data_IF_589097921429
#
_entry.id   IF_589097921429
#
_cell.length_a   1.000
_cell.length_b   1.000
_cell.length_c   1.000
_cell.angle_alpha   90.00
_cell.angle_beta   90.00
_cell.angle_gamma   90.00
#
_symmetry.space_group_name_H-M   'P 1'
#
loop_
_entity.id
_entity.type
_entity.pdbx_description
1 polymer ?
#
# COMPACT_ATOMS: atom_id res chain seq x y z
N UNK A 1 29.49 9.16 -9.42
CA UNK A 1 29.41 7.71 -9.60
C UNK A 1 29.67 7.48 -7.92
N UNK A 2 30.45 6.90 -7.44
CA UNK A 2 30.61 6.36 -5.93
C UNK A 2 29.36 6.67 -4.71
N UNK A 3 29.64 7.92 -4.53
CA UNK A 3 29.02 9.06 -3.61
C UNK A 3 27.26 8.27 -3.84
N UNK A 4 27.12 8.11 -5.00
CA UNK A 4 25.50 8.00 -5.47
C UNK A 4 24.88 6.84 -5.27
N UNK A 5 26.15 5.80 -5.71
CA UNK A 5 26.25 3.72 -5.37
C UNK A 5 26.17 3.82 -3.97
N UNK A 6 26.72 4.38 -3.05
CA UNK A 6 27.08 4.57 -1.61
C UNK A 6 25.15 5.10 -0.89
N UNK A 7 24.92 5.91 -1.35
CA UNK A 7 23.10 6.08 -1.00
C UNK A 7 21.83 5.40 -1.46
N UNK A 8 22.47 4.41 -2.43
CA UNK A 8 21.55 3.76 -2.76
C UNK A 8 21.59 2.52 -2.35
N UNK A 9 23.11 1.78 -2.38
CA UNK A 9 23.21 0.67 -1.10
C UNK A 9 22.99 0.60 -0.19
N UNK A 10 22.85 2.21 1.02
CA UNK A 10 22.13 2.25 2.24
C UNK A 10 20.93 2.50 2.29
N UNK A 11 20.13 2.80 0.89
CA UNK A 11 18.66 2.89 0.99
C UNK A 11 18.26 1.34 0.80
N UNK A 12 19.00 0.25 0.14
CA UNK A 12 18.73 -0.77 0.16
C UNK A 12 18.75 -1.72 1.01
N UNK A 13 19.88 -1.22 1.84
CA UNK A 13 19.85 -2.10 3.33
C UNK A 13 18.97 -1.91 3.87
N UNK A 14 18.48 -0.10 4.49
CA UNK A 14 17.21 -0.10 5.16
C UNK A 14 16.20 -0.73 4.90
N UNK A 15 15.65 -0.51 3.68
CA UNK A 15 14.31 -1.43 3.11
C UNK A 15 14.32 -3.04 2.79
N UNK A 16 15.26 -3.50 2.85
CA UNK A 16 15.44 -5.21 2.66
C UNK A 16 14.71 -5.85 3.42
N UNK A 17 14.56 -5.40 5.03
CA UNK A 17 13.76 -6.16 5.93
C UNK A 17 12.17 -6.18 5.87
N UNK A 18 11.92 -5.08 4.86
CA UNK A 18 10.36 -4.88 4.37
C UNK A 18 10.40 -5.58 3.34
N UNK A 19 10.87 -5.76 2.30
CA UNK A 19 10.66 -6.07 1.21
C UNK A 19 11.11 -7.52 0.40
N UNK A 20 12.36 -8.19 1.27
CA UNK A 20 12.75 -9.65 0.87
C UNK A 20 12.54 -9.99 2.18
N UNK A 21 12.28 -9.94 3.34
CA UNK A 21 11.43 -11.03 4.54
C UNK A 21 10.33 -11.28 4.50
N UNK A 22 10.11 -12.89 4.63
CA UNK A 22 8.81 -13.13 4.06
C UNK A 22 8.33 -13.09 5.72
N UNK A 23 7.54 -12.31 6.02
CA UNK A 23 6.68 -11.98 7.43
C UNK A 23 5.31 -12.82 7.12
N UNK A 24 5.61 -13.99 8.45
CA UNK A 24 4.76 -14.46 8.89
C UNK A 24 4.18 -14.08 10.04
N UNK A 25 2.98 -13.58 10.35
CA UNK A 25 1.63 -12.96 10.95
C UNK A 25 0.67 -14.08 11.12
N UNK A 26 0.48 -14.43 11.72
CA UNK A 26 -0.77 -15.30 12.45
C UNK A 26 -2.10 -14.50 12.51
N UNK A 27 -3.15 -14.33 11.67
CA UNK A 27 -4.65 -14.18 11.95
C UNK A 27 -5.82 -14.30 12.60
N UNK A 28 -4.97 -15.66 13.53
CA UNK A 28 -5.91 -16.48 13.97
C UNK A 28 -7.07 -16.06 15.30
N UNK A 29 -6.37 -14.65 16.13
CA UNK A 29 -6.97 -14.48 16.99
C UNK A 29 -7.63 -13.34 16.30
N UNK A 30 -7.31 -12.31 15.48
CA UNK A 30 -8.29 -11.58 14.56
C UNK A 30 -9.28 -11.85 14.09
N UNK A 31 -9.43 -12.83 13.13
CA UNK A 31 -10.53 -13.92 12.71
C UNK A 31 -11.16 -14.28 14.21
N UNK A 32 -11.28 -15.07 15.10
CA UNK A 32 -11.68 -15.41 16.27
C UNK A 32 -12.34 -14.32 17.17
N UNK A 33 -11.92 -12.75 17.04
CA UNK A 33 -12.40 -12.00 17.34
C UNK A 33 -13.59 -11.12 16.44
N UNK A 34 -13.48 -11.50 15.41
CA UNK A 34 -13.92 -10.97 14.17
C UNK A 34 -15.37 -11.95 14.42
N UNK A 35 -14.96 -13.00 14.40
CA UNK A 35 -16.11 -14.43 14.41
C UNK A 35 -17.38 -14.26 15.76
N UNK A 36 -16.98 -13.53 16.90
CA UNK A 36 -16.74 -13.59 18.08
C UNK A 36 -17.60 -12.28 18.25
N UNK A 37 -17.85 -11.32 17.23
CA UNK A 37 -18.26 -10.14 17.26
C UNK A 37 -20.00 -10.39 16.47
N UNK A 38 -20.67 -9.23 17.44
CA UNK A 38 -22.29 -9.71 16.84
C UNK A 38 -22.48 -8.97 16.04
N UNK A 39 -23.37 -8.85 15.15
CA UNK A 39 -23.60 -8.81 13.66
C UNK A 39 -23.50 -7.31 13.39
N UNK A 40 -24.44 -6.39 14.33
CA UNK A 40 -24.04 -5.08 15.03
C UNK A 40 -22.94 -4.38 14.79
N UNK A 41 -22.13 -4.92 15.47
CA UNK A 41 -20.35 -4.51 15.43
C UNK A 41 -19.41 -4.51 14.51
N UNK A 42 -20.05 -5.88 13.93
CA UNK A 42 -19.02 -6.29 12.27
C UNK A 42 -19.77 -4.73 11.90
N UNK A 43 -20.94 -5.07 11.32
CA UNK A 43 -21.15 -3.87 10.23
C UNK A 43 -20.70 -2.05 10.82
N UNK A 44 -20.55 -2.29 12.14
CA UNK A 44 -20.15 -0.64 12.64
C UNK A 44 -18.56 -0.56 12.48
N UNK A 45 -17.48 -1.63 12.69
CA UNK A 45 -16.33 -2.16 12.58
C UNK A 45 -15.93 -3.26 11.47
N UNK A 46 -15.80 -2.12 10.13
CA UNK A 46 -15.50 -3.30 8.67
C UNK A 46 -14.23 -3.49 8.74
N UNK A 47 -12.99 -4.12 9.21
CA UNK A 47 -12.00 -4.56 9.69
C UNK A 47 -12.19 -6.01 9.14
N UNK A 48 -13.01 -6.87 8.91
CA UNK A 48 -12.64 -7.96 7.92
C UNK A 48 -11.77 -7.30 6.50
N UNK A 49 -10.44 -7.72 6.07
CA UNK A 49 -9.79 -7.14 5.10
C UNK A 49 -10.33 -8.31 3.84
N UNK A 50 -10.85 -9.71 3.82
CA UNK A 50 -11.45 -10.55 2.70
C UNK A 50 -12.46 -9.16 2.38
N UNK A 51 -13.07 -8.77 3.04
CA UNK A 51 -14.00 -8.16 2.18
C UNK A 51 -14.06 -6.62 2.00
N UNK A 52 -13.23 -5.80 1.78
CA UNK A 52 -12.47 -5.24 1.56
C UNK A 52 -12.34 -4.76 0.17
N UNK A 53 -12.47 -3.54 -0.27
CA UNK A 53 -12.63 -3.37 -2.16
C UNK A 53 -10.97 -2.92 -2.14
N UNK A 54 -9.91 -3.67 -2.21
CA UNK A 54 -8.74 -3.30 -2.36
C UNK A 54 -8.88 -2.60 -3.63
N UNK A 55 -9.13 -2.60 -4.73
CA UNK A 55 -9.11 -2.41 -6.26
C UNK A 55 -9.48 -0.94 -5.37
N UNK A 56 -10.41 -0.34 -5.33
CA UNK A 56 -10.70 0.85 -5.19
C UNK A 56 -9.98 1.76 -4.04
N UNK A 57 -9.64 0.62 -3.01
CA UNK A 57 -8.70 1.82 -1.98
C UNK A 57 -7.21 1.73 -2.67
N UNK A 58 -6.54 0.83 -3.56
CA UNK A 58 -5.15 1.04 -4.72
C UNK A 58 -5.93 2.37 -5.27
N UNK A 59 -6.95 2.23 -5.85
CA UNK A 59 -7.06 3.62 -6.94
C UNK A 59 -7.17 4.85 -6.33
N UNK A 60 -8.09 4.86 -5.25
CA UNK A 60 -7.77 6.31 -4.89
C UNK A 60 -6.58 6.81 -3.95
N UNK A 61 -6.05 5.92 -3.49
CA UNK A 61 -5.00 5.54 -2.45
C UNK A 61 -3.72 6.52 -3.76
N UNK A 62 -3.59 5.36 -4.74
CA UNK A 62 -2.84 6.09 -5.93
C UNK A 62 -2.66 7.30 -6.45
N UNK A 63 -4.13 7.57 -6.79
CA UNK A 63 -4.60 9.06 -7.36
C UNK A 63 -4.78 10.24 -6.06
N UNK A 64 -4.68 10.08 -4.64
CA UNK A 64 -4.23 11.11 -3.61
C UNK A 64 -2.66 11.05 -4.13
N UNK A 65 -1.91 9.92 -4.04
CA UNK A 65 -0.83 10.63 -3.76
C UNK A 65 -0.14 11.39 -4.82
N UNK A 66 -0.26 11.14 -6.05
CA UNK A 66 -0.39 11.77 -6.92
C UNK A 66 -0.36 13.41 -6.86
N UNK A 67 -1.77 13.56 -6.40
CA UNK A 67 -2.27 14.96 -6.11
C UNK A 67 -1.71 15.67 -5.07
N UNK A 68 -1.36 14.83 -4.25
CA UNK A 68 -1.36 15.57 -3.11
C UNK A 68 0.20 15.70 -2.85
N UNK A 69 0.93 14.63 -2.84
CA UNK A 69 2.02 14.35 -2.86
C UNK A 69 3.16 14.80 -3.58
N UNK A 70 2.63 14.18 -4.86
CA UNK A 70 3.51 14.45 -5.97
C UNK A 70 2.83 15.70 -7.02
N UNK A 71 2.00 16.49 -6.42
CA UNK A 71 1.83 17.71 -7.05
C UNK A 71 1.39 17.49 -8.79
N UNK A 72 0.83 15.65 -9.12
CA UNK A 72 0.45 15.70 -10.49
C UNK A 72 -1.07 16.59 -10.60
N UNK A 73 -1.49 17.10 -11.64
CA UNK A 73 -2.67 16.94 -11.99
C UNK A 73 -3.23 15.97 -12.81
N UNK A 74 -4.59 15.93 -13.06
CA UNK A 74 -5.08 14.46 -13.54
C UNK A 74 -4.79 14.63 -15.29
N UNK A 75 -4.81 15.95 -15.39
CA UNK A 75 -4.48 16.02 -16.73
C UNK A 75 -2.67 15.61 -17.38
N UNK A 76 -2.16 15.30 -16.49
CA UNK A 76 -0.95 14.65 -16.97
C UNK A 76 -0.62 13.16 -17.01
N UNK A 77 -2.18 12.27 -16.60
CA UNK A 77 -2.29 11.25 -16.59
C UNK A 77 -1.23 10.93 -17.70
N UNK A 78 -2.21 11.14 -19.42
CA UNK A 78 -1.70 10.27 -20.56
C UNK A 78 -0.24 10.78 -20.44
N UNK A 79 0.43 11.96 -20.32
CA UNK A 79 1.97 12.46 -20.02
C UNK A 79 2.83 11.36 -19.50
N UNK A 80 2.13 11.31 -18.30
CA UNK A 80 3.36 10.41 -17.01
C UNK A 80 2.90 8.92 -17.90
N UNK A 81 1.62 8.52 -18.46
CA UNK A 81 1.99 7.07 -18.83
C UNK A 81 2.87 6.79 -20.24
N UNK A 82 2.48 7.77 -21.10
CA UNK A 82 3.65 7.96 -22.60
C UNK A 82 5.34 7.90 -22.45
N UNK A 83 5.53 8.41 -20.54
CA UNK A 83 6.49 8.88 -20.22
C UNK A 83 7.64 7.37 -19.64
N UNK A 84 6.93 6.37 -19.48
CA UNK A 84 7.33 4.88 -18.84
C UNK A 84 6.25 4.07 -19.61
N UNK A 85 5.86 4.17 -20.78
CA UNK A 85 5.88 2.74 -21.49
C UNK A 85 7.24 2.71 -22.31
N UNK A 86 7.63 1.52 -22.05
CA UNK A 86 8.83 0.98 -22.69
C UNK A 86 8.91 0.55 -24.02
#
# INVERSE_FOLDING_TARGET
MWKLYMKVDKFCKAVEPFCITEWTYSRDNIQSIWDDLEEKDQQLFKFNMAEFNWTEYLINHYQGLRRYQLNENDNMLKVSRMKYVR
#
